data_IF_613832645184
#
_entry.id   IF_613832645184
#
_cell.length_a   1.000
_cell.length_b   1.000
_cell.length_c   1.000
_cell.angle_alpha   90.00
_cell.angle_beta   90.00
_cell.angle_gamma   90.00
#
_symmetry.space_group_name_H-M   'P 1'
#
loop_
_entity.id
_entity.type
_entity.pdbx_description
1 polymer ?
#
# COMPACT_ATOMS: atom_id res chain seq x y z
N UNK A 1 3.70 15.18 16.78
CA UNK A 1 4.80 13.92 17.57
C UNK A 1 5.69 13.73 16.94
N UNK A 2 7.20 13.46 17.78
CA UNK A 2 8.40 12.66 17.52
C UNK A 2 7.79 11.55 16.96
N UNK A 3 9.20 10.92 15.44
CA UNK A 3 9.31 9.72 15.17
C UNK A 3 9.58 8.60 16.35
N UNK A 4 10.24 9.09 17.67
CA UNK A 4 10.21 8.40 18.68
C UNK A 4 9.13 7.70 19.58
N UNK A 5 7.80 8.67 19.25
CA UNK A 5 6.75 8.81 20.05
C UNK A 5 5.83 8.07 19.18
N UNK A 6 5.81 8.04 17.67
CA UNK A 6 4.78 7.59 17.41
C UNK A 6 5.19 5.65 17.01
N UNK A 7 6.62 5.17 17.21
CA UNK A 7 7.08 4.13 17.34
C UNK A 7 7.18 3.42 18.52
N UNK A 8 6.85 4.36 19.63
CA UNK A 8 6.40 4.03 21.37
C UNK A 8 4.94 3.71 21.23
N UNK A 9 4.11 4.28 20.56
CA UNK A 9 2.77 4.40 20.19
C UNK A 9 2.33 2.49 19.51
N UNK A 10 3.12 2.75 18.39
CA UNK A 10 2.57 1.16 17.60
C UNK A 10 3.09 -0.13 17.86
N UNK A 11 4.46 0.40 18.47
CA UNK A 11 4.98 -1.03 19.74
C UNK A 11 4.70 -0.95 21.37
N UNK A 12 3.89 -0.07 21.64
CA UNK A 12 3.63 -0.38 22.76
C UNK A 12 2.61 -1.21 23.15
N UNK A 13 2.25 -1.67 24.38
CA UNK A 13 1.26 -2.41 25.09
C UNK A 13 0.33 -2.72 23.93
N UNK A 14 -0.12 -3.80 24.44
CA UNK A 14 -2.15 -4.03 23.14
C UNK A 14 -1.56 -3.43 21.83
N UNK A 15 -0.77 -3.24 21.17
CA UNK A 15 -0.02 -3.16 19.74
C UNK A 15 0.70 -4.14 19.12
N UNK A 16 -0.33 -4.73 18.11
CA UNK A 16 0.28 -5.69 17.21
C UNK A 16 0.33 -5.63 15.55
N UNK A 17 0.31 -6.35 15.12
CA UNK A 17 0.42 -6.46 13.23
C UNK A 17 -0.96 -6.36 13.15
N UNK A 18 -2.23 -7.07 14.42
CA UNK A 18 -3.53 -6.86 13.78
C UNK A 18 -4.16 -6.05 13.56
N UNK A 19 -3.79 -5.31 14.67
CA UNK A 19 -4.40 -3.77 15.11
C UNK A 19 -3.91 -2.70 14.36
N UNK A 20 -2.00 -2.51 14.38
CA UNK A 20 -1.49 -1.25 14.51
C UNK A 20 -1.91 -0.48 12.92
N UNK A 21 -2.29 -0.68 12.31
CA UNK A 21 -2.90 -0.18 11.19
C UNK A 21 -4.21 1.02 12.06
N UNK A 22 -4.71 0.09 12.46
CA UNK A 22 -6.20 0.87 13.30
C UNK A 22 -5.48 1.89 14.32
N UNK A 23 -4.26 1.50 15.05
CA UNK A 23 -3.95 2.84 15.69
C UNK A 23 -3.53 3.53 14.73
N UNK A 24 -3.01 3.88 13.91
CA UNK A 24 -2.73 4.93 13.04
C UNK A 24 -3.70 5.74 12.76
N UNK A 25 -5.03 4.76 12.35
CA UNK A 25 -6.53 5.32 11.80
C UNK A 25 -6.51 6.43 13.13
N UNK A 26 -6.67 5.79 14.80
CA UNK A 26 -7.00 6.40 16.12
C UNK A 26 -5.89 7.79 16.33
N UNK A 27 -4.41 7.78 16.12
CA UNK A 27 -3.66 8.79 15.69
C UNK A 27 -4.05 9.78 14.65
N UNK A 28 -4.32 9.14 13.35
CA UNK A 28 -3.96 10.31 12.15
C UNK A 28 -4.39 11.64 12.17
N UNK A 29 -5.07 12.43 12.86
CA UNK A 29 -5.75 13.81 12.76
C UNK A 29 -4.92 14.29 13.87
N UNK A 30 -3.87 13.88 15.10
CA UNK A 30 -2.74 14.87 15.26
C UNK A 30 -1.76 14.69 15.00
N UNK A 31 -2.00 13.78 13.41
CA UNK A 31 -0.09 13.75 13.17
C UNK A 31 -0.45 15.02 11.81
N UNK A 32 0.83 15.63 11.60
CA UNK A 32 1.20 16.12 9.75
C UNK A 32 2.24 16.18 9.45
N UNK A 33 2.61 16.66 8.19
CA UNK A 33 3.84 16.58 7.58
C UNK A 33 4.20 15.11 7.45
N UNK A 34 5.93 15.55 7.81
CA UNK A 34 6.58 14.37 7.91
C UNK A 34 6.20 13.13 9.04
N UNK A 35 5.17 13.61 10.03
CA UNK A 35 5.23 12.81 11.41
C UNK A 35 3.87 11.74 10.84
N UNK A 36 3.20 12.99 9.54
CA UNK A 36 1.73 11.88 9.40
C UNK A 36 2.30 10.79 8.21
N UNK A 37 3.55 10.99 7.57
CA UNK A 37 3.67 10.07 6.70
C UNK A 37 4.46 8.84 6.68
N UNK A 38 5.20 9.31 7.91
CA UNK A 38 6.16 7.93 8.83
C UNK A 38 5.38 7.46 9.80
N UNK A 39 4.27 7.86 10.29
CA UNK A 39 2.99 6.97 10.81
C UNK A 39 2.41 5.74 9.78
N UNK A 40 2.20 6.76 8.86
CA UNK A 40 1.65 5.93 7.63
C UNK A 40 1.87 4.59 7.09
N UNK A 41 3.69 5.22 7.05
CA UNK A 41 4.64 4.06 6.00
C UNK A 41 4.78 2.79 7.53
N UNK A 42 5.25 3.17 8.71
CA UNK A 42 5.16 1.59 9.33
C UNK A 42 4.02 1.23 9.92
N UNK A 43 2.69 1.84 9.99
CA UNK A 43 1.59 1.10 10.02
C UNK A 43 0.97 0.56 9.35
N UNK A 44 1.53 0.82 7.65
CA UNK A 44 0.89 0.11 6.73
C UNK A 44 1.62 -0.93 6.17
N UNK A 45 3.07 -0.80 6.35
CA UNK A 45 4.34 -2.01 5.85
C UNK A 45 4.00 -3.26 6.79
N UNK A 46 4.08 -2.79 8.60
CA UNK A 46 4.03 -3.33 9.79
C UNK A 46 2.68 -4.20 10.11
N UNK A 47 1.70 -4.21 9.09
CA UNK A 47 0.45 -4.35 9.58
C UNK A 47 0.29 -5.99 8.81
N UNK A 48 -0.55 -6.77 9.30
CA UNK A 48 -1.43 -7.72 8.92
C UNK A 48 -2.50 -7.65 8.46
N UNK A 49 -3.37 -8.20 7.84
CA UNK A 49 -5.00 -8.13 7.69
C UNK A 49 -5.85 -6.36 7.04
N UNK A 50 -4.72 -5.81 6.35
CA UNK A 50 -4.56 -4.48 5.59
C UNK A 50 -6.02 -4.79 4.53
N UNK A 51 -6.63 -5.90 4.58
CA UNK A 51 -7.90 -6.16 3.31
C UNK A 51 -8.97 -5.21 4.23
N UNK A 52 -9.11 -5.57 5.39
CA UNK A 52 -10.35 -4.62 6.19
C UNK A 52 -9.85 -3.31 5.84
N UNK A 53 -9.11 -2.82 5.69
CA UNK A 53 -8.27 -1.65 5.93
C UNK A 53 -8.86 -0.79 4.59
N UNK A 54 -8.89 -1.64 3.63
CA UNK A 54 -9.07 -0.84 2.00
C UNK A 54 -8.94 0.49 1.73
N UNK A 55 -10.69 1.08 2.07
CA UNK A 55 -10.90 2.13 2.17
C UNK A 55 -10.07 3.46 2.84
N UNK A 56 -9.79 3.02 4.24
CA UNK A 56 -9.10 3.89 4.98
C UNK A 56 -7.76 4.16 4.84
N UNK A 57 -7.17 3.00 3.98
CA UNK A 57 -5.64 2.88 3.47
C UNK A 57 -5.63 3.74 2.25
N UNK A 58 -6.62 3.52 1.23
CA UNK A 58 -7.00 4.82 0.13
C UNK A 58 -7.04 5.88 0.56
N UNK A 59 -7.96 6.37 1.73
CA UNK A 59 -8.02 7.87 2.14
C UNK A 59 -6.80 8.47 3.04
N UNK A 60 -6.24 7.31 3.68
CA UNK A 60 -4.74 7.50 3.82
C UNK A 60 -3.45 7.88 3.40
N UNK A 61 -3.26 7.21 1.95
CA UNK A 61 -2.56 7.39 0.79
C UNK A 61 -2.72 8.91 0.24
N UNK A 62 -4.20 9.19 -0.51
CA UNK A 62 -4.50 10.25 -1.78
C UNK A 62 -5.03 11.41 0.27
N UNK A 63 -4.66 11.19 0.83
CA UNK A 63 -5.09 12.96 1.59
C UNK A 63 -3.90 13.95 1.23
N UNK A 64 -4.46 15.15 1.41
CA UNK A 64 -3.88 16.36 0.84
C UNK A 64 -2.88 16.94 2.29
N UNK A 65 -2.04 16.10 2.66
CA UNK A 65 -1.10 16.18 3.50
C UNK A 65 0.38 16.50 3.16
N UNK A 66 0.82 17.75 3.24
CA UNK A 66 1.91 18.17 3.01
C UNK A 66 2.92 16.94 3.25
N UNK A 67 3.93 17.74 2.82
CA UNK A 67 5.42 16.70 2.57
C UNK A 67 5.09 15.20 2.11
N UNK A 68 4.59 14.72 1.29
CA UNK A 68 4.30 13.18 1.27
C UNK A 68 5.91 12.11 0.40
N UNK A 69 6.67 12.64 0.22
CA UNK A 69 8.02 12.65 0.11
C UNK A 69 8.59 11.64 1.18
N UNK A 70 8.24 11.59 2.45
CA UNK A 70 8.40 11.43 3.80
C UNK A 70 7.99 10.10 3.69
N UNK A 71 6.99 9.56 3.30
CA UNK A 71 6.65 8.29 3.01
C UNK A 71 7.30 7.36 2.96
N UNK A 72 8.68 7.86 1.98
CA UNK A 72 9.62 7.12 1.54
C UNK A 72 11.03 7.42 2.47
N UNK A 73 11.80 6.24 1.75
CA UNK A 73 13.46 6.69 2.09
C UNK A 73 13.96 7.60 1.32
N UNK A 74 15.14 7.85 1.47
CA UNK A 74 16.04 8.71 0.38
C UNK A 74 16.14 7.99 -0.81
N UNK A 75 16.80 6.56 -0.78
CA UNK A 75 17.01 5.16 -1.88
C UNK A 75 16.10 5.12 -2.94
N UNK A 76 14.82 4.92 -2.15
CA UNK A 76 13.57 4.76 -2.95
C UNK A 76 13.16 6.12 -3.50
N UNK A 77 13.00 7.45 -3.22
CA UNK A 77 13.17 8.17 -3.53
C UNK A 77 13.49 8.49 -4.93
N UNK A 78 15.17 8.26 -5.02
CA UNK A 78 15.95 8.25 -5.64
C UNK A 78 15.72 7.03 -6.94
N UNK A 79 15.81 5.34 -6.46
CA UNK A 79 15.22 4.79 -7.03
C UNK A 79 13.90 4.57 -8.05
N UNK A 80 13.14 6.01 -7.67
CA UNK A 80 11.06 6.14 -8.23
C UNK A 80 11.91 6.89 -9.13
N UNK A 81 12.54 8.52 -9.27
CA UNK A 81 13.50 9.37 -9.81
C UNK A 81 14.09 8.65 -11.52
N UNK A 82 14.68 7.54 -10.82
CA UNK A 82 15.14 7.19 -11.74
C UNK A 82 14.18 6.33 -12.86
N UNK A 83 13.54 5.67 -12.59
CA UNK A 83 12.34 5.42 -13.53
C UNK A 83 12.03 6.38 -14.51
N UNK A 84 11.85 4.78 -15.99
CA UNK A 84 11.08 5.65 -17.13
C UNK A 84 10.24 6.91 -17.34
N UNK A 85 9.03 7.40 -17.42
CA UNK A 85 8.07 8.02 -17.76
C UNK A 85 6.69 6.64 -17.58
N UNK A 86 6.92 5.49 -18.31
CA UNK A 86 6.06 4.76 -18.34
C UNK A 86 6.80 3.29 -17.79
N UNK A 87 6.49 2.87 -16.85
CA UNK A 87 6.56 1.67 -16.60
C UNK A 87 5.63 0.32 -16.18
N UNK A 88 5.82 -1.06 -16.20
CA UNK A 88 4.84 -2.08 -16.03
C UNK A 88 5.13 -2.22 -14.84
N UNK A 89 3.64 -2.45 -13.74
CA UNK A 89 3.95 -3.06 -12.47
C UNK A 89 2.82 -3.98 -12.83
N UNK A 90 3.32 -4.92 -11.97
CA UNK A 90 2.20 -6.37 -11.76
C UNK A 90 1.58 -6.33 -10.41
N UNK A 91 0.61 -7.23 -9.87
CA UNK A 91 -0.01 -7.54 -8.94
C UNK A 91 -0.25 -8.89 -9.05
N UNK A 92 -0.21 -9.73 -8.00
CA UNK A 92 -1.00 -11.19 -7.58
C UNK A 92 -1.99 -10.57 -7.11
N UNK A 93 -3.27 -11.08 -7.32
CA UNK A 93 -4.48 -11.60 -7.12
C UNK A 93 -5.44 -12.66 -6.81
N UNK A 94 -6.67 -12.66 -6.03
CA UNK A 94 -7.80 -13.54 -6.40
C UNK A 94 -8.53 -12.57 -7.92
N UNK A 95 -8.83 -14.18 -8.74
CA UNK A 95 -9.59 -13.36 -9.97
C UNK A 95 -11.13 -12.48 -9.22
N UNK A 96 -11.73 -12.71 -8.06
CA UNK A 96 -13.08 -12.33 -7.10
C UNK A 96 -11.96 -10.90 -7.41
N UNK A 97 -10.83 -10.60 -6.71
CA UNK A 97 -10.71 -9.06 -6.66
C UNK A 97 -10.73 -8.81 -8.12
N UNK A 98 -10.23 -9.14 -9.25
CA UNK A 98 -10.54 -9.03 -10.26
C UNK A 98 -10.96 -8.35 -11.06
N UNK A 99 -12.68 -9.52 -10.71
CA UNK A 99 -13.65 -9.41 -10.79
C UNK A 99 -14.51 -8.19 -10.61
N UNK A 100 -14.23 -7.42 -9.32
CA UNK A 100 -14.55 -6.73 -8.57
C UNK A 100 -14.21 -5.08 -8.69
N UNK A 101 -12.89 -5.06 -9.71
CA UNK A 101 -12.70 -3.74 -10.33
C UNK A 101 -12.03 -3.39 -9.31
N UNK A 102 -12.20 -3.26 -8.04
CA UNK A 102 -11.37 -2.58 -6.48
C UNK A 102 -10.50 -2.91 -6.54
N UNK A 103 -9.15 -2.90 -6.60
CA UNK A 103 -7.81 -3.35 -6.38
C UNK A 103 -7.59 -2.65 -5.28
N UNK A 104 -6.31 -4.05 -4.55
CA UNK A 104 -5.29 -3.50 -3.64
C UNK A 104 -4.75 -2.22 -3.90
N UNK A 105 -3.73 -1.49 -3.11
CA UNK A 105 -2.60 -0.33 -3.87
C UNK A 105 -1.29 -1.13 -3.86
N UNK A 106 -0.84 -2.07 -3.41
CA UNK A 106 -0.01 -2.80 -3.61
C UNK A 106 0.45 -3.78 -4.86
N UNK A 107 1.51 -3.17 -5.64
CA UNK A 107 2.05 -3.10 -6.62
C UNK A 107 3.55 -3.52 -6.70
N UNK A 108 4.01 -4.22 -7.80
CA UNK A 108 5.08 -4.46 -8.06
C UNK A 108 6.05 -4.07 -9.05
N UNK A 109 6.96 -3.78 -9.73
CA UNK A 109 8.05 -3.75 -10.72
C UNK A 109 8.58 -5.29 -10.88
N UNK A 110 8.30 -6.03 -10.36
CA UNK A 110 8.48 -7.57 -10.81
C UNK A 110 8.19 -8.70 -10.64
N UNK A 111 7.91 -8.79 -12.00
CA UNK A 111 6.30 -10.28 -12.02
C UNK A 111 6.76 -11.44 -11.10
N UNK A 112 7.80 -11.26 -10.95
CA UNK A 112 8.80 -12.72 -9.81
C UNK A 112 7.88 -12.37 -8.09
N UNK A 113 7.86 -11.50 -8.29
CA UNK A 113 7.16 -10.93 -6.70
C UNK A 113 5.34 -11.25 -6.60
N UNK A 114 4.91 -10.83 -7.90
CA UNK A 114 3.91 -10.74 -8.29
C UNK A 114 3.19 -12.64 -8.12
N UNK A 115 4.05 -13.20 -8.93
CA UNK A 115 4.05 -14.31 -8.49
C UNK A 115 3.69 -15.76 -7.32
N UNK A 116 5.01 -14.45 -6.61
CA UNK A 116 4.91 -15.29 -5.05
C UNK A 116 3.59 -14.63 -4.54
N UNK A 117 3.33 -13.99 -4.36
CA UNK A 117 2.04 -13.53 -4.08
C UNK A 117 0.97 -14.21 -4.30
N UNK A 118 0.96 -14.26 -5.81
CA UNK A 118 -0.32 -15.64 -6.58
C UNK A 118 -0.15 -16.47 -5.58
N UNK A 119 0.89 -17.28 -6.16
CA UNK A 119 0.95 -18.90 -6.01
C UNK A 119 1.84 -19.00 -4.47
N UNK A 120 2.56 -18.81 -3.85
CA UNK A 120 3.32 -18.98 -2.53
C UNK A 120 3.05 -18.37 -1.24
N UNK A 121 2.47 -17.41 -1.24
CA UNK A 121 1.71 -16.69 -0.55
C UNK A 121 0.64 -16.82 0.42
N UNK A 122 0.86 -17.77 1.44
CA UNK A 122 -0.36 -18.92 1.98
C UNK A 122 -0.76 -18.23 3.05
N UNK A 123 -0.24 -17.02 3.71
CA UNK A 123 -0.70 -16.16 4.83
C UNK A 123 -1.93 -15.33 4.59
N UNK A 124 -2.39 -15.50 3.90
CA UNK A 124 -3.89 -14.84 3.44
C UNK A 124 -4.91 -15.92 3.39
N UNK A 125 -4.81 -16.79 4.41
CA UNK A 125 -5.96 -17.60 5.16
C UNK A 125 -7.00 -17.38 4.43
N UNK A 126 -7.83 -16.37 4.07
CA UNK A 126 -8.97 -15.82 3.98
C UNK A 126 -9.00 -16.34 2.01
N UNK A 127 -8.38 -16.24 1.65
CA UNK A 127 -8.05 -16.79 -0.20
C UNK A 127 -7.17 -17.36 -0.57
N UNK A 128 -7.14 -18.40 0.40
CA UNK A 128 -5.67 -19.59 -0.38
C UNK A 128 -6.41 -20.60 -0.74
N UNK A 129 -7.84 -20.83 -0.83
CA UNK A 129 -8.54 -21.99 -1.85
C UNK A 129 -8.77 -20.58 -2.95
N UNK A 130 -8.78 -19.58 -3.04
CA UNK A 130 -9.16 -19.01 -4.61
C UNK A 130 -8.53 -18.92 -5.63
N UNK A 131 -8.90 -18.96 -7.11
CA UNK A 131 -8.32 -19.35 -7.92
C UNK A 131 -7.46 -17.48 -8.22
N UNK A 132 -6.16 -17.86 -8.45
CA UNK A 132 -4.90 -17.08 -8.39
C UNK A 132 -4.75 -16.27 -9.47
N UNK A 133 -4.13 -15.01 -9.82
CA UNK A 133 -3.81 -14.27 -11.49
C UNK A 133 -2.65 -13.51 -10.80
N UNK A 134 -2.01 -13.16 -11.40
CA UNK A 134 -0.64 -11.97 -11.98
C UNK A 134 -1.72 -11.17 -13.02
N UNK A 135 -1.93 -9.82 -12.81
CA UNK A 135 -2.53 -9.21 -13.25
C UNK A 135 -1.27 -7.88 -14.27
N UNK A 136 -1.00 -7.52 -14.85
CA UNK A 136 -0.28 -6.54 -15.50
C UNK A 136 -0.60 -5.21 -15.97
N UNK A 137 -0.15 -3.93 -15.68
CA UNK A 137 -0.28 -2.67 -16.04
C UNK A 137 0.84 -1.89 -16.60
N UNK A 138 0.24 -1.21 -17.20
CA UNK A 138 1.49 -0.23 -17.80
C UNK A 138 0.81 1.59 -17.58
N UNK A 139 1.25 2.22 -16.72
CA UNK A 139 1.28 3.31 -16.28
C UNK A 139 2.40 4.34 -16.16
N UNK A 140 2.09 5.56 -15.93
CA UNK A 140 2.85 6.99 -15.61
C UNK A 140 3.38 6.84 -14.39
N UNK A 141 4.64 7.03 -14.41
CA UNK A 141 5.30 7.29 -12.99
C UNK A 141 4.78 8.10 -12.15
N UNK A 142 4.29 9.11 -12.74
CA UNK A 142 4.16 10.42 -12.23
C UNK A 142 2.44 10.16 -10.97
N UNK A 143 1.68 8.95 -11.56
CA UNK A 143 0.73 8.07 -10.70
C UNK A 143 1.36 7.46 -9.54
N UNK A 144 2.41 7.17 -9.40
CA UNK A 144 2.86 5.93 -8.54
C UNK A 144 2.94 7.06 -7.14
N UNK A 145 2.01 6.78 -6.03
CA UNK A 145 2.26 7.92 -4.73
C UNK A 145 3.69 7.17 -3.95
N UNK A 146 4.12 6.02 -3.99
CA UNK A 146 5.06 5.92 -3.51
C UNK A 146 5.94 4.32 -4.22
N UNK A 147 7.12 4.32 -3.84
CA UNK A 147 8.02 2.90 -3.91
C UNK A 147 8.74 2.76 -2.76
N UNK A 148 8.28 1.72 -2.18
CA UNK A 148 8.51 0.82 -1.25
C UNK A 148 9.11 -0.55 -1.43
N UNK A 149 11.03 -0.17 -0.78
CA UNK A 149 11.41 -1.36 -0.85
C UNK A 149 12.55 -1.77 0.13
N UNK A 150 11.75 -1.70 1.50
CA UNK A 150 12.85 -2.32 2.52
C UNK A 150 12.49 -3.40 2.80
N UNK A 151 11.60 -4.28 2.10
CA UNK A 151 11.51 -5.76 1.82
C UNK A 151 11.75 -6.52 0.46
N UNK A 152 12.50 -5.51 -0.38
CA UNK A 152 13.16 -6.16 -1.33
C UNK A 152 12.42 -6.86 -2.32
N UNK A 153 10.75 -5.90 -2.61
CA UNK A 153 9.51 -6.08 -3.02
C UNK A 153 9.28 -5.64 -4.16
N UNK A 154 9.97 -4.60 -4.09
CA UNK A 154 9.76 -3.32 -5.73
C UNK A 154 8.45 -2.81 -5.46
N UNK A 155 8.13 -2.97 -4.28
CA UNK A 155 6.56 -2.35 -4.09
C UNK A 155 6.29 -0.91 -4.51
N UNK A 156 5.16 -0.81 -5.21
CA UNK A 156 4.68 0.54 -5.59
C UNK A 156 3.37 0.88 -5.34
N UNK A 157 2.96 1.76 -4.78
CA UNK A 157 1.62 2.31 -4.10
C UNK A 157 1.19 2.86 -5.25
N UNK A 158 0.22 2.05 -5.75
CA UNK A 158 -0.65 2.47 -6.96
C UNK A 158 -1.97 2.40 -6.77
N UNK A 159 -3.46 3.53 -7.00
CA UNK A 159 -4.47 3.59 -7.25
C UNK A 159 -5.18 3.46 -8.53
N UNK A 160 -5.65 2.45 -8.61
CA UNK A 160 -6.56 2.40 -10.22
C UNK A 160 -7.92 3.21 -10.02
N UNK A 161 -7.93 4.41 -9.58
CA UNK A 161 -8.95 5.37 -10.10
C UNK A 161 -9.97 5.50 -10.83
N UNK A 162 -9.56 4.78 -12.37
CA UNK A 162 -10.27 4.73 -13.39
C UNK A 162 -11.39 3.59 -12.75
N UNK A 163 -11.29 2.53 -12.18
CA UNK A 163 -12.05 1.76 -11.41
C UNK A 163 -12.73 1.99 -10.60
N UNK A 164 -12.76 2.95 -9.64
CA UNK A 164 -13.36 3.38 -8.91
C UNK A 164 -14.21 4.52 -9.20
N UNK A 165 -14.40 5.46 -10.36
CA UNK A 165 -15.28 5.73 -11.12
C UNK A 165 -16.64 5.29 -11.88
N UNK A 166 -16.48 3.81 -11.44
CA UNK A 166 -17.14 3.04 -11.71
C UNK A 166 -17.97 2.40 -11.19
N UNK A 167 -17.43 2.47 -9.87
CA UNK A 167 -18.47 1.33 -8.90
C UNK A 167 -18.87 2.48 -8.20
N UNK A 168 -18.91 3.78 -7.98
CA UNK A 168 -19.21 4.95 -7.33
C UNK A 168 -20.40 5.37 -7.72
N UNK A 169 -21.03 5.33 -9.38
CA UNK A 169 -21.66 6.17 -9.96
C UNK A 169 -22.40 4.82 -10.57
N UNK A 170 -22.46 3.90 -10.32
CA UNK A 170 -23.82 2.23 -9.91
C UNK A 170 -24.54 2.44 -9.16
N UNK A 171 -25.39 3.69 -8.71
CA UNK A 171 -26.58 3.73 -8.06
C UNK A 171 -27.84 3.57 -9.30
#
# INVERSE_FOLDING_TARGET
>A
MTKSDIRNTFWGIGVDSLNRFQCFLDLKQKLSGESYWYALRIAYTDSDNLFYHKSSIMDSFLCDEPFREHLMENDEIEYLKSLPDKVTIYRGMTKEELKSGFYGCSWTLKKEVAEFFADKYNRNYSTNNLKKIVVKKKILKEDIIAFLNNRDEFEVIYFDLAALIHHHFKI
#
